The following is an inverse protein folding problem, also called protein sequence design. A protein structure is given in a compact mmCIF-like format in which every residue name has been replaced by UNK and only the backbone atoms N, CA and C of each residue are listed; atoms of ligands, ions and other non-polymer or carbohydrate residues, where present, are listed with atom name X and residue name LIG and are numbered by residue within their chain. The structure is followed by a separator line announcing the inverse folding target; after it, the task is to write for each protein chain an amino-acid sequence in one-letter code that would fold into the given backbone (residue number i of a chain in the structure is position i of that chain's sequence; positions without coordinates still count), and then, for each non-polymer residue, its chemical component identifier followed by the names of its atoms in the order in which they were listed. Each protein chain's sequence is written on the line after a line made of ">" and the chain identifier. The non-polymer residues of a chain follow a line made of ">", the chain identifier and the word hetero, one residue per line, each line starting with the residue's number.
data_IF_665228605558
#
_entry.id   IF_665228605558
#
_cell.length_a   1.000
_cell.length_b   1.000
_cell.length_c   1.000
_cell.angle_alpha   90.00
_cell.angle_beta   90.00
_cell.angle_gamma   90.00
#
_symmetry.space_group_name_H-M   'P 1'
#
loop_
_entity.id
_entity.type
_entity.pdbx_description
1 polymer ?
#
# COMPACT_ATOMS: atom_id res chain seq x y z
N UNK A 1 -1.70 5.37 36.32
CA UNK A 1 -1.15 4.60 35.40
C UNK A 1 -1.32 4.16 34.15
N UNK A 2 -0.37 5.13 33.30
CA UNK A 2 -0.46 5.27 32.21
C UNK A 2 -0.54 3.79 31.17
N UNK A 3 -0.67 3.74 30.82
CA UNK A 3 -0.99 2.42 29.65
C UNK A 3 -0.09 2.86 28.06
N UNK A 4 1.05 2.10 27.70
CA UNK A 4 1.84 2.49 26.59
C UNK A 4 0.84 2.90 25.26
N UNK A 5 1.22 3.93 24.75
CA UNK A 5 0.34 4.17 23.54
C UNK A 5 0.77 3.34 22.17
N UNK A 6 1.47 2.47 22.34
CA UNK A 6 1.44 1.33 21.24
C UNK A 6 0.49 0.04 21.26
N UNK A 7 -0.12 -0.52 20.30
CA UNK A 7 -1.26 -1.32 20.44
C UNK A 7 -0.96 -2.38 20.57
N UNK A 8 -1.42 -3.13 21.57
CA UNK A 8 -0.90 -4.92 21.49
C UNK A 8 -0.46 -5.44 20.49
N UNK A 9 -1.42 -5.33 19.29
CA UNK A 9 -1.01 -5.90 18.13
C UNK A 9 -1.77 -4.49 16.98
N UNK A 10 -0.30 -4.46 15.98
CA UNK A 10 -0.29 -3.48 14.82
C UNK A 10 -1.79 -3.97 13.74
N UNK A 11 -2.02 -2.47 13.26
CA UNK A 11 -3.06 -3.16 12.35
C UNK A 11 -2.76 -3.97 11.25
N UNK A 12 -3.68 -4.89 10.63
CA UNK A 12 -3.54 -5.88 9.50
C UNK A 12 -2.65 -7.12 10.47
N UNK A 13 -2.14 -7.43 11.70
CA UNK A 13 -1.95 -8.37 12.04
C UNK A 13 -2.37 -9.47 12.20
N UNK A 14 -1.85 -10.62 11.61
CA UNK A 14 -2.16 -11.98 11.55
C UNK A 14 -1.00 -12.98 11.84
N UNK A 15 -1.65 -14.22 11.92
CA UNK A 15 -0.42 -15.52 11.99
C UNK A 15 -0.76 -16.35 11.05
N UNK A 16 -0.27 -16.80 10.48
CA UNK A 16 -0.05 -18.27 9.99
C UNK A 16 0.90 -19.30 10.55
N UNK A 17 0.02 -20.18 9.64
CA UNK A 17 0.77 -21.80 9.97
C UNK A 17 2.28 -22.21 8.89
N UNK A 18 2.56 -21.00 8.01
CA UNK A 18 3.17 -21.19 6.74
C UNK A 18 3.80 -20.10 6.93
N UNK A 19 5.22 -19.70 6.04
CA UNK A 19 5.64 -18.64 5.86
C UNK A 19 5.73 -18.46 4.40
N UNK A 20 5.68 -16.59 4.68
CA UNK A 20 5.63 -16.13 3.23
C UNK A 20 7.07 -15.27 2.84
N UNK A 21 7.54 -15.24 1.58
CA UNK A 21 8.82 -14.44 1.56
C UNK A 21 8.12 -13.27 -0.09
N UNK A 22 8.73 -12.30 0.72
CA UNK A 22 8.17 -10.83 -0.76
C UNK A 22 9.62 -10.63 -1.43
N UNK A 23 9.07 -10.37 -2.41
CA UNK A 23 10.64 -10.11 -3.36
C UNK A 23 9.89 -9.46 -4.63
N UNK A 24 10.87 -8.70 -5.26
CA UNK A 24 10.60 -7.94 -6.57
C UNK A 24 9.60 -6.35 -6.55
N UNK A 25 9.96 -6.25 -5.73
CA UNK A 25 9.23 -4.59 -5.88
C UNK A 25 9.58 -4.29 -7.24
N UNK A 26 8.25 -3.91 -7.96
CA UNK A 26 8.10 -2.90 -9.53
C UNK A 26 7.23 -1.78 -9.05
N UNK A 27 7.41 -0.33 -9.69
CA UNK A 27 6.80 0.47 -9.39
C UNK A 27 7.20 0.57 -10.84
N UNK A 28 5.57 0.81 -11.85
CA UNK A 28 5.30 1.56 -13.37
C UNK A 28 5.96 2.41 -13.86
N UNK A 29 5.90 3.75 -13.16
CA UNK A 29 6.83 4.54 -13.17
C UNK A 29 7.21 5.32 -12.23
N UNK A 30 8.06 6.20 -12.55
CA UNK A 30 8.60 6.63 -10.98
C UNK A 30 7.94 7.69 -11.02
N UNK A 31 7.18 8.57 -11.85
CA UNK A 31 6.67 9.87 -11.66
C UNK A 31 5.24 9.88 -12.31
N UNK A 32 4.19 10.04 -11.84
CA UNK A 32 2.81 10.34 -12.87
C UNK A 32 2.21 11.64 -12.13
N UNK A 33 1.32 12.13 -12.91
CA UNK A 33 0.70 13.11 -12.88
C UNK A 33 -0.72 13.12 -12.04
N UNK A 34 -1.16 13.85 -11.41
CA UNK A 34 -2.44 14.13 -10.26
C UNK A 34 -3.52 13.28 -11.06
N UNK A 35 -4.04 13.01 -12.29
CA UNK A 35 -5.21 12.39 -12.86
C UNK A 35 -4.44 10.91 -13.07
N UNK A 36 -3.36 10.66 -12.91
CA UNK A 36 -2.83 9.51 -13.37
C UNK A 36 -2.72 7.90 -12.23
N UNK A 37 -2.82 7.08 -12.79
CA UNK A 37 -2.32 6.29 -11.86
C UNK A 37 -0.93 5.08 -11.87
N UNK A 38 -0.42 4.67 -11.26
CA UNK A 38 1.04 3.56 -10.99
C UNK A 38 0.91 2.00 -10.67
N UNK A 39 1.06 1.37 -11.15
CA UNK A 39 1.54 0.03 -10.81
C UNK A 39 2.22 -0.37 -9.79
N UNK A 40 1.98 -1.08 -8.60
CA UNK A 40 2.80 -1.15 -8.08
C UNK A 40 2.49 -2.63 -7.50
N UNK A 41 3.79 -3.51 -7.78
CA UNK A 41 3.65 -5.37 -8.02
C UNK A 41 5.06 -5.69 -6.72
N UNK A 42 4.65 -6.90 -6.21
CA UNK A 42 5.27 -7.80 -5.58
C UNK A 42 5.36 -9.45 -6.20
N UNK A 43 6.48 -9.81 -5.98
CA UNK A 43 6.19 -11.45 -5.45
C UNK A 43 6.22 -12.13 -4.27
N UNK A 44 5.27 -13.12 -3.96
CA UNK A 44 5.41 -13.45 -2.67
C UNK A 44 5.39 -15.18 -3.39
N UNK A 45 5.89 -15.51 -2.24
CA UNK A 45 6.14 -17.24 -2.27
C UNK A 45 5.58 -17.94 -0.79
N UNK A 46 4.99 -18.40 -1.02
CA UNK A 46 4.96 -19.84 0.33
C UNK A 46 6.57 -20.32 0.46
N UNK A 47 7.11 -20.04 0.99
CA UNK A 47 8.46 -20.82 1.60
C UNK A 47 8.15 -21.71 2.66
N UNK A 48 6.96 -22.25 2.83
CA UNK A 48 6.87 -23.29 4.25
C UNK A 48 6.16 -24.52 3.41
N UNK A 49 5.75 -25.45 4.55
CA UNK A 49 5.32 -26.93 4.07
C UNK A 49 4.37 -26.96 4.24
N UNK A 50 3.36 -26.46 4.46
CA UNK A 50 1.86 -26.37 4.33
C UNK A 50 0.69 -24.69 3.54
N UNK A 51 0.05 -25.54 2.84
CA UNK A 51 -0.68 -24.73 2.59
C UNK A 51 -0.99 -23.16 3.37
N UNK A 52 -1.80 -22.46 2.84
CA UNK A 52 -2.14 -20.86 3.39
C UNK A 52 -2.51 -19.82 3.19
N UNK A 53 -3.06 -18.78 3.58
CA UNK A 53 -3.31 -17.63 3.28
C UNK A 53 -2.69 -16.90 3.72
N UNK A 54 -1.87 -15.66 2.67
CA UNK A 54 -1.88 -14.41 3.04
C UNK A 54 -2.45 -13.20 2.61
N UNK A 55 -2.39 -12.38 3.56
CA UNK A 55 -3.19 -11.03 3.21
C UNK A 55 -2.01 -10.25 2.84
N UNK A 56 -1.85 -9.73 1.28
CA UNK A 56 -0.93 -8.67 1.17
C UNK A 56 -1.11 -7.32 1.19
N UNK A 57 -0.77 -6.49 1.88
CA UNK A 57 -1.26 -5.24 2.33
C UNK A 57 -0.12 -4.15 1.57
N UNK A 58 -0.72 -3.32 0.95
CA UNK A 58 0.13 -1.91 -0.15
C UNK A 58 -0.25 -0.32 1.15
N UNK A 59 0.43 -0.13 1.42
CA UNK A 59 0.40 1.39 2.72
C UNK A 59 1.43 2.29 1.60
N UNK A 60 0.81 3.65 2.00
CA UNK A 60 1.28 4.95 1.04
C UNK A 60 1.15 5.65 2.34
N UNK A 61 3.11 6.60 2.29
CA UNK A 61 3.11 7.21 2.97
C UNK A 61 3.64 8.86 2.25
N UNK A 62 2.53 9.69 2.41
CA UNK A 62 3.60 10.92 1.97
C UNK A 62 4.32 11.18 3.04
N UNK A 63 5.64 11.88 2.24
CA UNK A 63 7.06 12.40 2.89
C UNK A 63 6.85 13.69 3.35
N UNK A 64 6.09 14.66 2.28
CA UNK A 64 6.10 16.14 3.23
C UNK A 64 4.33 16.66 2.60
N UNK A 65 4.01 16.40 3.14
CA UNK A 65 2.50 16.57 3.54
C UNK A 65 2.48 17.93 4.14
N UNK A 66 1.71 19.30 3.27
CA UNK A 66 1.34 20.65 3.46
C UNK A 66 0.51 20.70 4.62
N UNK A 67 -0.53 19.41 5.19
CA UNK A 67 -0.91 18.81 6.36
C UNK A 67 -0.81 17.96 7.42
N UNK A 68 -1.10 18.07 8.77
CA UNK A 68 -0.99 17.29 9.53
C UNK A 68 -2.04 15.53 9.04
N UNK A 69 -1.48 14.62 9.05
CA UNK A 69 -1.53 13.47 7.70
C UNK A 69 -1.65 12.35 9.05
N UNK A 70 -1.83 10.96 8.68
CA UNK A 70 -1.62 9.78 9.48
C UNK A 70 -0.31 8.96 8.58
N UNK A 71 0.47 9.01 9.73
CA UNK A 71 2.04 8.43 9.14
C UNK A 71 2.21 7.53 8.31
N UNK A 72 1.38 7.01 7.67
CA UNK A 72 1.11 5.74 6.60
C UNK A 72 -0.27 5.62 6.53
N UNK A 73 -1.21 4.86 5.68
CA UNK A 73 -2.46 4.70 4.66
C UNK A 73 -2.20 3.51 4.09
N UNK A 74 -3.57 2.49 4.86
CA UNK A 74 -3.87 1.35 4.02
C UNK A 74 -4.34 1.79 2.29
N UNK A 75 -3.52 1.64 1.35
CA UNK A 75 -4.34 1.88 0.14
C UNK A 75 -4.59 0.77 -0.52
N UNK A 76 -4.50 -0.53 -0.06
CA UNK A 76 -5.02 -1.79 -0.73
C UNK A 76 -4.55 -3.06 0.16
N UNK A 77 -5.36 -4.24 -0.08
CA UNK A 77 -4.70 -5.51 0.04
C UNK A 77 -5.69 -6.56 -0.64
N UNK A 78 -4.66 -7.50 -0.62
CA UNK A 78 -5.42 -8.76 -1.26
C UNK A 78 -5.06 -10.13 -0.27
N UNK A 79 -6.15 -10.91 -0.78
CA UNK A 79 -6.30 -12.23 0.19
C UNK A 79 -5.82 -13.14 -0.80
N UNK A 80 -4.63 -14.28 -0.75
CA UNK A 80 -3.91 -14.87 -1.66
C UNK A 80 -4.29 -16.70 -0.92
N UNK A 81 -4.55 -17.31 -1.21
CA UNK A 81 -4.06 -18.81 -0.69
C UNK A 81 -2.93 -19.39 -1.88
N UNK A 82 -2.15 -19.95 -0.67
CA UNK A 82 -1.04 -20.36 -1.63
C UNK A 82 -0.53 -22.01 -1.40
N UNK A 83 -0.55 -22.68 -1.86
CA UNK A 83 0.50 -24.03 -1.96
C UNK A 83 1.81 -24.24 -1.28
N UNK A 84 2.72 -25.07 -0.77
CA UNK A 84 3.75 -24.74 -0.61
C UNK A 84 4.73 -24.26 -1.98
N UNK A 85 5.43 -24.14 -1.98
CA UNK A 85 6.97 -23.57 -2.69
C UNK A 85 6.04 -22.28 -4.24
N UNK A 86 4.78 -22.25 -4.04
CA UNK A 86 3.88 -21.46 -4.80
C UNK A 86 4.15 -20.32 -4.81
N UNK A 87 4.25 -19.45 -5.92
CA UNK A 87 4.31 -18.45 -6.25
C UNK A 87 3.45 -17.53 -6.92
N UNK A 88 3.13 -16.05 -6.10
CA UNK A 88 2.50 -15.18 -7.14
C UNK A 88 2.79 -13.54 -7.16
N UNK A 89 2.57 -13.31 -8.29
CA UNK A 89 2.24 -11.70 -8.52
C UNK A 89 1.07 -10.82 -8.33
N UNK A 90 1.53 -9.78 -7.33
CA UNK A 90 0.31 -9.54 -6.74
C UNK A 90 0.48 -7.92 -7.42
N UNK A 91 -0.64 -7.09 -7.80
CA UNK A 91 -0.19 -5.87 -8.33
C UNK A 91 -1.13 -4.90 -8.08
N UNK A 92 -1.19 -4.12 -7.51
CA UNK A 92 -2.12 -3.27 -7.00
C UNK A 92 -2.26 -1.45 -7.99
N UNK A 93 -3.23 -1.39 -8.45
CA UNK A 93 -3.39 -0.09 -9.66
C UNK A 93 -3.59 0.83 -8.43
N UNK A 94 -2.84 2.02 -8.59
CA UNK A 94 -2.99 3.10 -7.38
C UNK A 94 -3.31 4.34 -8.02
N UNK A 95 -4.27 5.09 -8.05
CA UNK A 95 -4.68 6.61 -8.60
C UNK A 95 -3.89 7.30 -7.49
N UNK A 96 -3.44 8.47 -8.74
CA UNK A 96 -2.90 10.03 -7.41
C UNK A 96 -3.94 9.84 -6.34
N UNK A 97 -5.18 10.10 -6.79
CA UNK A 97 -6.39 10.84 -5.96
C UNK A 97 -6.66 9.71 -4.38
N UNK A 98 -6.12 8.78 -4.64
CA UNK A 98 -5.80 8.24 -3.52
C UNK A 98 -5.35 8.67 -2.06
N UNK A 99 -4.35 9.41 -2.70
CA UNK A 99 -3.22 10.34 -1.81
C UNK A 99 -3.54 11.97 -1.29
N UNK A 100 -5.22 12.12 -2.11
CA UNK A 100 -5.66 13.29 -2.06
C UNK A 100 -6.28 13.76 -0.20
N UNK A 101 -6.15 14.83 -0.11
CA UNK A 101 -6.41 15.32 1.61
C UNK A 101 -7.39 16.52 1.30
N UNK A 102 -7.89 17.00 2.37
CA UNK A 102 -8.40 18.34 2.46
C UNK A 102 -7.64 19.40 3.13
N UNK A 103 -7.64 20.32 2.21
CA UNK A 103 -6.70 21.15 2.36
C UNK A 103 -7.23 22.49 3.52
N UNK A 104 -6.89 23.71 3.81
CA UNK A 104 -7.15 24.59 5.32
C UNK A 104 -8.54 25.25 4.68
N UNK A 105 -9.10 25.08 3.08
CA UNK A 105 -10.10 25.53 2.49
C UNK A 105 -11.67 24.38 2.54
N UNK A 106 -11.37 23.28 3.36
CA UNK A 106 -12.21 22.01 3.43
C UNK A 106 -12.33 21.47 1.68
N UNK A 107 -11.03 21.76 0.73
CA UNK A 107 -11.24 21.27 -0.60
C UNK A 107 -9.92 20.06 -0.80
N UNK A 108 -10.56 19.15 -1.22
CA UNK A 108 -9.97 17.68 -1.69
C UNK A 108 -9.04 18.18 -2.51
N UNK A 109 -7.62 17.89 -2.41
CA UNK A 109 -6.56 17.99 -3.09
C UNK A 109 -5.95 17.21 -3.04
N UNK A 110 -4.85 16.97 -4.81
CA UNK A 110 -4.04 15.73 -4.71
C UNK A 110 -2.34 16.78 -4.49
N UNK A 111 -1.94 16.45 -4.03
CA UNK A 111 -0.28 17.49 -3.59
C UNK A 111 0.50 16.64 -4.48
N UNK A 112 1.91 17.33 -5.35
CA UNK A 112 2.78 17.03 -5.64
C UNK A 112 3.82 16.79 -4.22
N UNK A 113 4.07 15.21 -4.75
CA UNK A 113 5.26 15.03 -3.24
C UNK A 113 5.96 13.79 -3.70
N UNK A 114 6.73 13.31 -3.36
CA UNK A 114 7.22 12.25 -3.08
C UNK A 114 6.56 10.90 -1.86
N UNK A 115 5.94 9.84 -2.68
CA UNK A 115 4.97 8.81 -1.92
C UNK A 115 5.59 7.74 -2.35
N UNK A 116 6.25 7.07 -0.29
CA UNK A 116 6.53 5.76 -0.18
C UNK A 116 5.36 4.59 -0.39
N UNK A 117 5.69 3.76 -0.80
CA UNK A 117 5.17 2.28 -1.32
C UNK A 117 5.26 1.60 -0.46
N UNK A 118 4.76 1.05 0.47
CA UNK A 118 5.33 -0.10 1.65
C UNK A 118 4.27 -1.00 1.23
N UNK A 119 4.85 -2.37 1.22
CA UNK A 119 4.23 -3.59 0.75
C UNK A 119 4.47 -4.77 1.76
N UNK A 120 3.63 -5.14 3.20
CA UNK A 120 3.70 -6.01 4.20
C UNK A 120 2.73 -6.97 4.40
N UNK A 121 2.95 -7.58 5.46
CA UNK A 121 1.87 -8.60 6.32
C UNK A 121 1.11 -8.08 6.95
N UNK A 122 1.46 -6.42 7.84
CA UNK A 122 1.55 -5.28 8.67
C UNK A 122 1.54 -4.27 9.02
N UNK A 123 0.98 -3.17 9.47
CA UNK A 123 1.83 -1.66 9.56
C UNK A 123 3.03 -1.79 10.03
N UNK A 124 3.47 -2.75 10.77
CA UNK A 124 4.39 -2.97 11.31
C UNK A 124 5.52 -3.40 10.79
N UNK A 125 4.82 -4.83 9.75
CA UNK A 125 5.55 -5.62 8.82
C UNK A 125 5.93 -5.26 7.87
N UNK A 126 6.60 -4.23 7.28
CA UNK A 126 6.54 -3.62 5.84
C UNK A 126 8.10 -4.72 5.85
N UNK A 127 7.58 -5.04 4.67
CA UNK A 127 8.71 -5.97 3.97
C UNK A 127 9.36 -5.43 2.76
N UNK A 128 8.84 -4.67 1.78
CA UNK A 128 9.23 -4.47 0.75
C UNK A 128 8.87 -2.49 0.63
N UNK A 129 9.44 -1.80 0.29
CA UNK A 129 9.73 -0.80 -0.11
C UNK A 129 9.92 0.47 -1.27
N UNK A 130 9.21 0.85 -1.78
CA UNK A 130 9.64 2.00 -2.85
C UNK A 130 9.24 3.48 -3.25
N UNK A 131 9.27 3.77 -4.42
CA UNK A 131 9.08 5.65 -4.49
C UNK A 131 8.56 6.03 -5.35
N UNK A 132 7.68 6.72 -5.23
CA UNK A 132 7.16 7.57 -6.63
C UNK A 132 6.76 8.43 -6.50
N UNK A 133 6.48 9.66 -7.68
CA UNK A 133 6.66 11.17 -7.35
C UNK A 133 5.25 11.65 -8.04
N UNK A 134 4.63 12.38 -7.49
CA UNK A 134 3.20 13.22 -7.91
C UNK A 134 3.54 14.33 -8.32
N UNK A 135 3.86 15.11 -10.08
CA UNK A 135 3.96 15.84 -10.00
C UNK A 135 3.82 17.56 -9.88
N UNK A 136 2.37 17.02 -9.97
CA UNK A 136 1.49 18.34 -9.48
C UNK A 136 0.78 18.24 -8.83
N UNK A 137 -0.19 19.81 -8.28
CA UNK A 137 -0.73 19.70 -7.50
C UNK A 137 -2.10 19.91 -8.06
N UNK A 138 -3.68 19.33 -7.76
CA UNK A 138 -4.32 19.40 -8.15
C UNK A 138 -5.49 19.34 -6.76
N UNK A 139 -6.88 20.65 -7.36
CA UNK A 139 -8.45 20.44 -6.32
C UNK A 139 -9.26 19.21 -7.41
N UNK A 140 -9.79 17.95 -6.84
CA UNK A 140 -10.47 17.19 -6.99
C UNK A 140 -11.93 17.18 -6.53
N UNK A 141 -13.08 16.71 -6.99
CA UNK A 141 -13.88 16.34 -6.91
C UNK A 141 -13.61 15.13 -5.72
N UNK A 142 -13.95 15.45 -3.87
CA UNK A 142 -13.65 14.05 -3.21
C UNK A 142 -14.40 13.09 -3.16
N UNK A 143 -16.06 13.15 -3.82
CA UNK A 143 -16.76 12.48 -4.00
C UNK A 143 -16.26 11.60 -5.29
N UNK A 144 -15.64 11.04 -5.88
CA UNK A 144 -15.40 10.55 -7.17
C UNK A 144 -14.04 9.54 -7.11
N UNK A 145 -13.31 10.46 -5.87
CA UNK A 145 -11.76 9.75 -5.74
C UNK A 145 -12.00 7.93 -5.42
N UNK A 146 -10.99 7.45 -5.64
CA UNK A 146 -10.73 6.08 -5.24
C UNK A 146 -10.41 5.98 -4.00
N UNK A 147 -10.72 4.82 -3.56
CA UNK A 147 -10.17 5.17 -1.64
C UNK A 147 -9.61 4.00 -1.45
N UNK A 148 -9.53 2.49 -2.25
CA UNK A 148 -8.67 1.38 -2.75
C UNK A 148 -8.00 1.28 -4.20
N UNK A 149 -6.76 0.71 -4.13
CA UNK A 149 -6.17 0.06 -4.86
C UNK A 149 -7.08 -1.28 -5.58
N UNK A 150 -7.39 -1.20 -6.80
CA UNK A 150 -7.36 -2.08 -7.56
C UNK A 150 -6.42 -3.34 -7.29
N UNK A 151 -6.57 -4.34 -7.06
CA UNK A 151 -5.53 -5.68 -6.79
C UNK A 151 -6.04 -6.78 -7.62
N UNK A 152 -4.80 -7.35 -8.54
CA UNK A 152 -5.32 -8.55 -9.24
C UNK A 152 -3.87 -9.52 -8.65
N UNK A 153 -3.83 -10.75 -8.69
CA UNK A 153 -3.05 -11.74 -8.92
C UNK A 153 -2.97 -12.52 -10.05
N UNK A 154 -1.84 -13.01 -10.29
CA UNK A 154 -1.17 -13.87 -11.18
C UNK A 154 0.17 -14.98 -10.30
N UNK A 155 -0.47 -16.23 -10.91
CA UNK A 155 0.32 -17.40 -10.72
C UNK A 155 1.38 -17.45 -11.63
N UNK A 156 2.39 -17.45 -10.89
CA UNK A 156 3.86 -17.62 -11.49
C UNK A 156 4.37 -19.26 -11.85
#
# INVERSE_FOLDING_TARGET
>A
MDLPHTPRYCFGHGLSYTRFEYSEIHISAAEIGAEESVQISCVVKNAGNCAGDEVVQLYLRDRFASMTRPVKELAGFKRIHMEPEEKVRVTFTVQADQSAFLDRQMRWKVEKGDIDAEIGSSSEDIRLKGTYRITEDKWINGMERAFYAKAREVRL
#
